data_IF_772803594974
#
_entry.id   IF_772803594974
#
_cell.length_a   1.000
_cell.length_b   1.000
_cell.length_c   1.000
_cell.angle_alpha   90.00
_cell.angle_beta   90.00
_cell.angle_gamma   90.00
#
_symmetry.space_group_name_H-M   'P 1'
#
loop_
_entity.id
_entity.type
_entity.pdbx_description
1 polymer ?
#
# COMPACT_ATOMS: atom_id res chain seq x y z
N UNK A 1 -20.15 9.26 19.90
CA UNK A 1 -20.09 10.59 20.29
C UNK A 1 -20.80 11.77 19.39
N UNK A 2 -21.25 12.66 19.87
CA UNK A 2 -22.69 13.91 19.73
C UNK A 2 -21.45 15.45 19.41
N UNK A 3 -21.21 15.86 18.20
CA UNK A 3 -20.46 16.99 18.12
C UNK A 3 -20.78 18.03 17.72
N UNK A 4 -20.58 18.91 19.08
CA UNK A 4 -21.04 20.28 19.48
C UNK A 4 -20.09 20.96 19.21
N UNK A 5 -20.62 22.32 18.44
CA UNK A 5 -19.20 23.29 17.60
C UNK A 5 -19.95 24.23 18.70
N UNK A 6 -19.56 24.53 19.93
CA UNK A 6 -19.07 26.17 20.69
C UNK A 6 -19.10 27.31 19.80
N UNK A 7 -20.07 28.30 20.02
CA UNK A 7 -19.55 29.43 18.92
C UNK A 7 -19.30 30.59 20.59
N UNK A 8 -17.94 30.77 20.69
CA UNK A 8 -17.29 31.91 21.38
C UNK A 8 -15.63 31.26 21.62
N UNK A 9 -14.96 31.68 21.06
CA UNK A 9 -13.40 31.61 21.00
C UNK A 9 -12.80 32.99 20.74
N UNK A 10 -13.09 33.61 21.86
CA UNK A 10 -12.33 35.24 21.03
C UNK A 10 -10.86 34.61 20.57
N UNK A 11 -10.39 34.73 19.45
CA UNK A 11 -8.78 34.31 18.74
C UNK A 11 -8.77 36.33 19.04
N UNK A 12 -7.82 36.60 19.51
CA UNK A 12 -7.19 37.68 19.56
C UNK A 12 -5.69 37.67 18.35
N UNK A 13 -6.12 37.57 17.43
CA UNK A 13 -4.85 37.98 15.95
C UNK A 13 -4.70 39.83 15.79
N UNK A 14 -3.93 40.21 16.36
CA UNK A 14 -3.45 41.53 15.76
C UNK A 14 -2.10 41.16 14.45
N UNK A 15 -3.08 40.76 13.23
CA UNK A 15 -2.69 41.09 11.66
C UNK A 15 -3.60 41.70 10.87
N UNK A 16 -3.02 42.96 10.56
CA UNK A 16 -3.96 43.93 9.73
C UNK A 16 -3.78 43.00 8.00
N UNK A 17 -4.92 42.08 7.93
CA UNK A 17 -5.15 41.49 6.63
C UNK A 17 -6.45 42.43 6.26
N UNK A 18 -6.40 43.48 5.23
CA UNK A 18 -7.87 43.42 4.62
C UNK A 18 -8.86 42.21 3.81
N UNK A 19 -9.19 41.90 4.29
CA UNK A 19 -10.32 40.77 4.17
C UNK A 19 -11.59 40.92 3.39
N UNK A 20 -11.92 41.39 2.31
CA UNK A 20 -13.02 41.47 2.04
C UNK A 20 -14.15 40.66 1.93
N UNK A 21 -14.85 40.26 3.33
CA UNK A 21 -15.85 39.60 3.62
C UNK A 21 -17.35 40.22 2.58
N UNK A 22 -16.95 38.85 1.32
CA UNK A 22 -18.75 39.08 0.78
C UNK A 22 -19.50 38.07 1.07
N UNK A 23 -20.39 38.33 2.23
CA UNK A 23 -21.68 38.19 2.61
C UNK A 23 -22.30 37.73 1.61
N UNK A 24 -22.67 36.78 0.61
CA UNK A 24 -23.48 36.16 0.33
C UNK A 24 -24.84 35.23 1.33
N UNK A 25 -25.45 36.30 1.80
CA UNK A 25 -27.07 35.80 2.08
C UNK A 25 -28.06 35.13 1.47
N UNK A 26 -27.71 33.74 1.15
CA UNK A 26 -28.62 32.49 0.52
C UNK A 26 -30.36 32.19 1.31
N UNK A 27 -31.21 33.16 0.74
CA UNK A 27 -32.60 33.04 0.89
C UNK A 27 -32.86 32.07 0.60
N UNK A 28 -32.95 31.25 1.67
CA UNK A 28 -33.44 29.65 1.49
C UNK A 28 -35.22 29.91 1.37
N UNK A 29 -35.50 29.30 -0.25
CA UNK A 29 -37.08 29.20 -0.61
C UNK A 29 -37.23 28.01 -0.87
N UNK A 30 -37.73 27.02 -0.38
CA UNK A 30 -37.96 25.94 -0.81
C UNK A 30 -39.41 25.82 -1.13
N UNK A 31 -39.21 25.91 -2.38
CA UNK A 31 -40.31 25.75 -3.84
C UNK A 31 -39.99 24.39 -4.13
N UNK A 32 -40.77 23.14 -3.45
CA UNK A 32 -40.21 22.09 -4.36
C UNK A 32 -40.83 22.49 -5.60
N UNK A 33 -40.07 21.48 -6.72
CA UNK A 33 -40.43 21.60 -7.95
C UNK A 33 -41.17 20.39 -8.34
N UNK A 34 -42.21 20.09 -8.94
CA UNK A 34 -42.77 18.92 -9.41
C UNK A 34 -41.80 18.18 -10.02
N UNK A 35 -41.62 16.90 -9.31
CA UNK A 35 -40.51 15.95 -10.06
C UNK A 35 -40.88 15.91 -11.42
N UNK A 36 -40.22 15.89 -11.88
CA UNK A 36 -39.84 15.73 -13.45
C UNK A 36 -40.14 13.98 -13.53
N UNK A 37 -41.37 13.75 -14.51
CA UNK A 37 -41.60 12.56 -15.26
C UNK A 37 -40.73 11.46 -15.37
N UNK A 38 -40.27 10.69 -14.98
CA UNK A 38 -39.53 9.67 -16.10
C UNK A 38 -39.91 9.52 -17.60
N UNK A 39 -38.65 10.15 -18.27
CA UNK A 39 -38.75 10.06 -19.76
C UNK A 39 -39.24 8.64 -19.95
N UNK A 40 -40.11 8.23 -21.01
CA UNK A 40 -40.46 7.08 -21.75
C UNK A 40 -39.35 6.21 -21.56
N UNK A 41 -39.42 4.72 -21.13
CA UNK A 41 -38.51 3.85 -21.22
C UNK A 41 -38.36 3.52 -22.80
N UNK A 42 -36.85 4.38 -23.04
CA UNK A 42 -36.87 3.53 -24.49
C UNK A 42 -36.70 1.84 -24.45
N UNK A 43 -37.58 1.08 -24.84
CA UNK A 43 -37.15 -0.09 -25.12
C UNK A 43 -35.98 -0.55 -25.55
N UNK A 44 -35.09 -1.09 -24.69
CA UNK A 44 -33.46 -1.55 -25.18
C UNK A 44 -33.48 -2.70 -26.01
N UNK A 45 -33.27 -2.35 -27.71
CA UNK A 45 -33.60 -3.64 -28.87
C UNK A 45 -32.92 -4.95 -28.18
N UNK A 46 -33.86 -5.78 -28.77
CA UNK A 46 -33.47 -7.07 -28.62
C UNK A 46 -32.18 -7.62 -28.66
N UNK A 47 -31.59 -8.42 -27.77
CA UNK A 47 -30.15 -8.72 -27.84
C UNK A 47 -29.96 -9.55 -29.14
N UNK A 48 -29.09 -8.89 -30.18
CA UNK A 48 -28.65 -9.63 -31.22
C UNK A 48 -27.98 -11.24 -31.62
N UNK A 49 -28.42 -12.10 -32.10
CA UNK A 49 -28.39 -13.64 -31.94
C UNK A 49 -26.97 -13.62 -32.17
N UNK A 50 -26.22 -14.18 -30.91
CA UNK A 50 -24.72 -13.97 -30.90
C UNK A 50 -24.23 -15.47 -32.21
N UNK A 51 -23.31 -15.29 -32.70
CA UNK A 51 -22.59 -15.99 -33.54
C UNK A 51 -22.15 -17.44 -32.94
N UNK A 52 -22.10 -18.16 -33.68
CA UNK A 52 -21.83 -19.89 -33.03
C UNK A 52 -20.38 -19.66 -32.87
N UNK A 53 -20.49 -20.10 -31.47
CA UNK A 53 -18.91 -20.46 -31.05
C UNK A 53 -18.01 -20.91 -31.94
N UNK A 54 -16.38 -19.99 -31.96
CA UNK A 54 -15.47 -20.68 -32.64
C UNK A 54 -14.79 -21.70 -31.99
N UNK A 55 -14.69 -22.91 -32.88
CA UNK A 55 -13.83 -24.33 -32.55
C UNK A 55 -12.69 -23.54 -31.98
N UNK A 56 -12.31 -23.92 -30.63
CA UNK A 56 -10.89 -23.70 -29.86
C UNK A 56 -10.15 -24.81 -30.71
N UNK A 57 -8.89 -24.98 -31.29
CA UNK A 57 -7.71 -26.25 -31.45
C UNK A 57 -7.54 -26.61 -30.11
N UNK A 58 -7.70 -27.89 -29.86
CA UNK A 58 -7.10 -28.41 -29.09
C UNK A 58 -5.62 -28.73 -28.72
N UNK A 59 -5.08 -27.74 -28.01
CA UNK A 59 -3.53 -27.97 -27.80
C UNK A 59 -3.36 -29.13 -27.10
N UNK A 60 -2.29 -29.70 -28.09
CA UNK A 60 -1.27 -30.61 -28.00
C UNK A 60 -0.87 -30.86 -26.44
N UNK A 61 -1.06 -32.16 -25.72
CA UNK A 61 -0.83 -32.70 -24.49
C UNK A 61 1.02 -32.22 -24.69
N UNK A 62 1.00 -31.86 -23.45
CA UNK A 62 2.60 -31.05 -22.64
C UNK A 62 2.92 -32.58 -22.18
N UNK A 63 4.42 -32.84 -22.77
CA UNK A 63 4.99 -34.25 -22.30
C UNK A 63 5.54 -33.98 -21.05
N UNK A 64 4.71 -34.72 -19.82
CA UNK A 64 5.53 -34.82 -18.11
C UNK A 64 6.79 -34.38 -18.36
N UNK A 65 7.30 -33.75 -17.28
CA UNK A 65 8.62 -33.51 -17.21
C UNK A 65 9.20 -34.40 -16.24
N UNK A 66 10.40 -35.55 -16.84
CA UNK A 66 11.42 -35.94 -16.02
C UNK A 66 11.58 -35.72 -14.79
N UNK A 67 11.57 -37.06 -13.87
CA UNK A 67 11.77 -36.49 -12.54
C UNK A 67 13.58 -36.61 -12.66
N UNK A 68 14.06 -35.10 -12.15
CA UNK A 68 15.53 -34.74 -11.61
C UNK A 68 16.25 -35.53 -10.60
N UNK A 69 17.32 -36.47 -10.59
CA UNK A 69 18.04 -37.03 -9.97
C UNK A 69 18.20 -36.22 -8.40
N UNK A 70 17.68 -36.72 -7.88
CA UNK A 70 17.94 -36.70 -5.94
C UNK A 70 19.42 -36.63 -5.42
N UNK A 71 20.21 -35.21 -5.46
CA UNK A 71 21.27 -35.21 -4.79
C UNK A 71 21.83 -36.45 -3.46
N UNK A 72 22.37 -37.50 -3.60
CA UNK A 72 22.44 -37.96 -2.11
C UNK A 72 23.29 -37.17 -1.13
N UNK A 73 22.98 -36.86 -0.18
CA UNK A 73 23.49 -36.47 0.77
C UNK A 73 24.49 -36.66 1.65
N UNK A 74 25.73 -36.60 1.37
CA UNK A 74 27.15 -36.87 1.41
C UNK A 74 27.33 -36.91 3.65
N UNK A 75 27.43 -37.68 4.42
CA UNK A 75 27.59 -37.66 5.75
C UNK A 75 28.93 -36.92 6.10
N UNK A 76 28.40 -35.91 6.66
CA UNK A 76 29.48 -34.54 6.76
C UNK A 76 30.35 -35.44 8.73
N UNK A 77 31.11 -36.08 8.42
CA UNK A 77 31.98 -36.82 9.77
C UNK A 77 32.31 -35.04 10.59
N UNK A 78 31.99 -35.38 11.66
CA UNK A 78 32.12 -34.48 12.72
C UNK A 78 34.11 -34.39 13.60
N UNK A 79 34.61 -34.13 13.14
CA UNK A 79 35.85 -34.03 14.05
C UNK A 79 35.77 -33.14 15.65
N UNK A 80 36.01 -33.75 16.59
CA UNK A 80 36.30 -33.82 17.94
C UNK A 80 37.00 -32.29 18.24
N UNK A 81 36.88 -31.32 19.00
CA UNK A 81 37.22 -29.96 19.29
C UNK A 81 38.42 -30.33 20.38
N UNK A 82 39.80 -29.70 20.12
CA UNK A 82 41.01 -29.91 20.96
C UNK A 82 41.06 -29.11 21.97
N UNK A 83 41.28 -29.84 23.51
CA UNK A 83 41.45 -29.47 24.91
C UNK A 83 41.55 -28.31 24.73
N UNK A 84 41.86 -27.48 26.11
CA UNK A 84 42.26 -26.84 26.95
C UNK A 84 43.39 -26.43 27.21
N UNK A 85 44.16 -25.41 26.70
CA UNK A 85 45.90 -25.62 27.32
C UNK A 85 45.88 -24.24 28.09
N UNK A 86 46.51 -23.89 29.56
CA UNK A 86 46.65 -23.31 30.57
C UNK A 86 47.84 -21.89 29.97
N UNK A 87 47.51 -20.39 29.81
CA UNK A 87 47.99 -19.54 29.94
C UNK A 87 49.34 -19.65 30.72
N UNK A 88 50.35 -19.28 29.88
CA UNK A 88 51.75 -18.71 29.93
C UNK A 88 52.36 -17.72 29.55
N UNK A 89 52.12 -16.83 30.15
CA UNK A 89 52.61 -15.53 30.46
C UNK A 89 53.60 -14.85 29.39
N UNK A 90 52.76 -13.42 28.89
CA UNK A 90 52.61 -12.40 28.12
C UNK A 90 54.14 -12.03 27.84
N UNK A 91 54.95 -12.02 26.83
CA UNK A 91 55.86 -11.31 25.99
C UNK A 91 55.48 -9.88 25.60
N UNK A 92 56.18 -9.13 26.05
CA UNK A 92 55.95 -7.47 25.61
C UNK A 92 55.59 -7.25 23.81
N UNK A 93 54.32 -7.37 23.43
CA UNK A 93 54.12 -7.50 22.22
C UNK A 93 54.28 -6.01 21.92
N UNK A 94 54.92 -5.78 20.57
CA UNK A 94 55.19 -4.11 20.03
C UNK A 94 53.93 -4.67 19.15
N UNK A 95 53.23 -3.08 19.96
CA UNK A 95 51.45 -2.83 19.42
C UNK A 95 51.97 -2.40 17.93
N UNK A 96 51.75 -3.11 17.03
CA UNK A 96 51.52 -2.50 15.67
C UNK A 96 50.43 -2.43 15.70
N UNK A 97 49.33 -1.12 15.65
CA UNK A 97 48.42 -0.89 15.37
C UNK A 97 47.64 -1.88 13.97
N UNK A 98 46.79 -2.60 14.37
CA UNK A 98 46.17 -4.03 13.58
C UNK A 98 45.08 -2.86 12.47
N UNK A 99 45.58 -2.23 11.93
CA UNK A 99 44.59 -1.87 10.78
C UNK A 99 43.43 -2.98 10.58
N UNK A 100 42.17 -3.24 11.22
CA UNK A 100 41.17 -4.04 10.98
C UNK A 100 40.55 -2.84 10.10
N UNK A 101 40.96 -4.36 8.89
CA UNK A 101 40.41 -3.41 7.15
C UNK A 101 38.88 -2.83 7.89
N UNK A 102 38.71 -1.30 7.24
CA UNK A 102 37.51 -0.86 7.35
C UNK A 102 36.18 -1.80 6.50
N UNK A 103 35.01 -1.91 7.22
CA UNK A 103 33.98 -3.27 6.55
C UNK A 103 34.11 -2.51 5.31
N UNK A 104 34.34 -3.27 4.28
CA UNK A 104 33.97 -2.90 2.73
C UNK A 104 32.62 -2.95 2.66
N UNK A 105 31.62 -1.55 3.06
CA UNK A 105 30.28 -1.35 2.88
C UNK A 105 29.88 -1.82 1.33
N UNK A 106 29.19 -2.98 0.97
CA UNK A 106 28.79 -3.86 0.02
C UNK A 106 27.56 -2.92 -0.15
N UNK A 107 27.25 -1.79 -1.14
CA UNK A 107 26.72 -1.09 -0.95
C UNK A 107 25.24 -2.15 -1.78
N UNK A 108 24.02 -2.50 -1.55
CA UNK A 108 23.14 -3.28 -1.71
C UNK A 108 22.77 -2.46 -2.68
N UNK A 109 22.25 -3.73 -3.88
CA UNK A 109 21.82 -2.43 -5.32
C UNK A 109 20.15 -1.80 -4.68
N UNK A 110 20.20 -0.48 -4.78
CA UNK A 110 19.45 0.63 -4.23
C UNK A 110 18.01 -0.07 -5.13
N UNK A 111 16.94 -0.72 -4.23
CA UNK A 111 15.57 -1.53 -5.44
C UNK A 111 14.83 0.10 -6.04
N UNK A 112 14.80 0.89 -7.67
CA UNK A 112 14.19 1.92 -7.38
C UNK A 112 12.58 1.76 -7.26
N UNK A 113 12.05 1.38 -6.83
CA UNK A 113 10.49 1.28 -6.07
C UNK A 113 10.48 0.53 -5.05
N UNK A 114 9.56 1.05 -4.14
CA UNK A 114 9.24 0.99 -2.61
C UNK A 114 7.88 0.99 -2.33
N UNK A 115 7.31 -0.25 -1.57
CA UNK A 115 5.59 -0.17 -1.69
C UNK A 115 6.02 -0.30 0.17
N UNK A 116 5.43 0.53 0.24
CA UNK A 116 4.59 0.41 1.80
C UNK A 116 3.02 0.08 2.16
N UNK A 117 2.55 -0.62 3.24
CA UNK A 117 1.51 -0.62 3.25
C UNK A 117 0.67 -0.83 4.85
N UNK A 118 -0.03 0.25 5.17
CA UNK A 118 -0.43 0.73 6.30
C UNK A 118 -1.97 0.17 6.54
N UNK A 119 -2.28 -0.62 7.42
CA UNK A 119 -3.78 -1.26 7.65
C UNK A 119 -3.78 -0.82 9.51
N UNK A 120 -5.37 -0.92 9.94
CA UNK A 120 -5.39 -1.43 11.44
C UNK A 120 -5.03 -3.08 11.72
N UNK A 121 -4.25 -2.48 12.88
CA UNK A 121 -3.90 -4.48 13.57
C UNK A 121 -5.15 -4.98 13.68
N UNK A 122 -5.98 -4.66 14.30
CA UNK A 122 -7.25 -5.09 14.57
C UNK A 122 -8.11 -4.29 14.65
N UNK A 123 -9.43 -5.10 13.91
CA UNK A 123 -10.72 -4.37 13.93
C UNK A 123 -11.94 -4.78 14.27
N UNK A 124 -13.58 -3.97 14.36
CA UNK A 124 -14.76 -5.04 15.04
C UNK A 124 -15.11 -5.70 13.11
N UNK A 125 -15.96 -6.80 13.32
CA UNK A 125 -16.52 -6.89 12.59
C UNK A 125 -17.58 -6.33 12.10
N UNK A 126 -18.15 -5.77 10.74
CA UNK A 126 -18.64 -5.20 9.94
C UNK A 126 -18.12 -3.39 10.11
N UNK A 127 -16.75 -3.68 10.63
CA UNK A 127 -16.28 -2.57 10.78
C UNK A 127 -15.49 -2.24 8.85
N UNK A 128 -15.61 -0.93 8.75
CA UNK A 128 -14.65 -0.21 7.78
C UNK A 128 -13.23 -0.32 7.79
N UNK A 129 -12.38 -1.19 7.17
CA UNK A 129 -10.61 -1.31 7.23
C UNK A 129 -10.42 -0.48 6.08
N UNK A 130 -9.54 0.69 6.79
CA UNK A 130 -8.65 1.97 5.85
C UNK A 130 -7.41 1.47 5.56
N UNK A 131 -7.17 0.74 4.32
CA UNK A 131 -5.85 0.48 4.01
C UNK A 131 -5.14 1.96 3.28
N UNK A 132 -3.79 2.30 3.61
CA UNK A 132 -3.08 3.22 2.93
C UNK A 132 -1.78 2.62 2.29
N UNK A 133 -1.98 2.51 0.89
CA UNK A 133 -0.60 2.23 -0.03
C UNK A 133 0.05 3.26 -0.37
N UNK A 134 1.37 3.14 0.30
CA UNK A 134 2.31 4.34 -0.33
C UNK A 134 3.66 3.39 -1.20
N UNK A 135 3.29 4.72 -2.56
CA UNK A 135 4.54 3.97 -3.41
C UNK A 135 5.67 5.13 -3.88
N UNK A 136 6.73 4.40 -3.17
CA UNK A 136 7.97 5.67 -3.89
C UNK A 136 8.96 4.75 -4.52
N UNK A 137 8.82 6.39 -5.67
CA UNK A 137 9.79 5.97 -6.60
C UNK A 137 11.86 6.61 -6.05
N UNK A 138 12.17 5.58 -5.47
CA UNK A 138 13.85 6.06 -5.38
C UNK A 138 14.66 5.71 -6.37
N UNK A 139 14.08 5.64 -7.61
CA UNK A 139 15.09 5.74 -8.45
C UNK A 139 15.33 7.14 -9.69
N UNK A 140 16.08 7.16 -10.33
CA UNK A 140 16.35 8.71 -10.73
C UNK A 140 15.45 8.94 -12.32
N UNK A 141 14.75 7.87 -12.58
CA UNK A 141 13.93 8.13 -13.95
C UNK A 141 12.54 7.89 -13.39
N UNK A 142 11.57 8.45 -14.28
CA UNK A 142 10.59 8.56 -14.20
C UNK A 142 9.57 6.87 -14.53
N UNK A 143 8.64 6.89 -13.77
CA UNK A 143 7.95 5.17 -13.90
C UNK A 143 7.21 5.86 -14.54
N UNK A 144 6.47 4.39 -15.39
CA UNK A 144 5.65 4.49 -16.32
C UNK A 144 4.40 3.64 -16.01
N UNK A 145 3.24 3.33 -16.60
CA UNK A 145 1.92 2.38 -16.32
C UNK A 145 2.36 1.14 -15.09
N UNK A 146 2.29 1.91 -14.31
CA UNK A 146 2.57 0.85 -12.94
C UNK A 146 0.81 0.37 -12.70
N UNK A 147 1.20 -0.82 -12.10
CA UNK A 147 -0.20 -1.73 -12.05
C UNK A 147 -0.27 -1.96 -10.56
N UNK A 148 -1.19 -1.71 -9.43
CA UNK A 148 -1.05 -2.05 -8.70
C UNK A 148 -2.50 -3.02 -7.93
N UNK A 149 -1.67 -4.28 -8.08
CA UNK A 149 -3.09 -5.21 -7.86
C UNK A 149 -3.04 -5.96 -6.28
N UNK A 150 -4.49 -5.61 -5.64
CA UNK A 150 -4.53 -5.95 -3.95
C UNK A 150 -5.53 -7.28 -4.21
N UNK A 151 -5.00 -7.92 -3.63
CA UNK A 151 -5.62 -9.70 -3.84
C UNK A 151 -6.09 -9.78 -1.70
N UNK A 152 -7.51 -10.21 -1.66
CA UNK A 152 -8.27 -9.94 -0.31
C UNK A 152 -8.33 -11.09 -0.18
N UNK A 153 -8.36 -11.69 1.10
CA UNK A 153 -8.85 -12.81 1.87
C UNK A 153 -10.31 -12.49 2.17
N UNK A 154 -11.85 -13.61 2.35
CA UNK A 154 -12.50 -13.95 2.13
C UNK A 154 -13.60 -13.09 3.58
N UNK A 155 -12.39 -12.85 4.79
CA UNK A 155 -12.73 -11.84 6.05
C UNK A 155 -12.79 -10.63 5.31
N UNK A 156 -12.45 -10.12 4.04
CA UNK A 156 -12.62 -8.64 3.48
C UNK A 156 -13.60 -8.79 2.69
N UNK A 157 -14.83 -7.62 2.49
CA UNK A 157 -15.22 -7.63 1.23
C UNK A 157 -15.18 -6.22 0.87
N UNK A 158 -15.05 -6.26 -0.77
CA UNK A 158 -15.19 -4.96 -1.35
C UNK A 158 -16.26 -5.25 -2.52
N UNK A 159 -16.88 -3.80 -2.78
CA UNK A 159 -17.38 -4.16 -3.76
C UNK A 159 -17.55 -4.38 -5.33
N UNK A 160 -16.28 -4.22 -5.75
CA UNK A 160 -15.05 -4.86 -6.97
C UNK A 160 -14.78 -5.97 -6.73
N UNK A 161 -15.50 -6.30 -5.80
CA UNK A 161 -14.64 -8.12 -5.73
C UNK A 161 -13.48 -8.20 -5.18
N UNK A 162 -12.39 -9.44 -5.12
CA UNK A 162 -11.74 -9.54 -3.92
C UNK A 162 -10.03 -9.69 -4.95
N UNK A 163 -10.35 -9.21 -5.73
CA UNK A 163 -8.88 -9.34 -6.90
C UNK A 163 -9.63 -7.49 -7.06
N UNK A 164 -8.21 -6.22 -6.77
CA UNK A 164 -8.53 -5.05 -7.21
C UNK A 164 -7.03 -4.39 -8.19
N UNK A 165 -7.36 -4.22 -9.01
CA UNK A 165 -6.29 -3.21 -9.93
C UNK A 165 -6.36 -1.61 -9.71
N UNK A 166 -5.07 -1.21 -9.53
CA UNK A 166 -5.10 0.36 -9.85
C UNK A 166 -3.90 0.27 -10.70
N UNK A 167 -4.08 1.21 -11.90
CA UNK A 167 -3.66 1.77 -12.42
C UNK A 167 -3.21 3.33 -12.38
N UNK A 168 -1.40 3.11 -11.94
CA UNK A 168 -1.14 4.29 -12.08
C UNK A 168 -0.06 4.73 -12.66
N UNK A 169 -0.21 5.90 -13.56
CA UNK A 169 -0.18 6.07 -14.65
C UNK A 169 1.40 6.90 -14.81
N UNK A 170 1.14 7.44 -13.40
CA UNK A 170 2.92 8.33 -13.52
C UNK A 170 3.66 8.42 -12.30
N UNK A 171 5.16 8.43 -11.83
CA UNK A 171 5.29 8.53 -10.74
C UNK A 171 6.55 9.29 -11.25
N UNK A 172 6.67 10.56 -10.47
CA UNK A 172 8.56 11.19 -11.01
C UNK A 172 9.45 10.39 -10.08
N UNK A 173 10.55 10.54 -10.66
CA UNK A 173 11.80 10.30 -9.66
C UNK A 173 11.89 11.12 -8.33
N UNK A 174 11.81 10.00 -7.69
CA UNK A 174 11.55 10.83 -6.01
C UNK A 174 10.45 11.30 -5.49
N UNK A 175 9.65 11.01 -6.50
CA UNK A 175 7.98 11.40 -6.04
C UNK A 175 7.59 9.91 -4.99
N UNK A 176 6.37 10.36 -4.28
CA UNK A 176 5.22 9.54 -3.33
C UNK A 176 4.20 9.31 -3.71
N UNK A 177 3.36 8.70 -4.22
CA UNK A 177 2.39 8.58 -4.96
C UNK A 177 1.47 7.37 -3.65
N UNK A 178 0.55 8.60 -3.06
CA UNK A 178 -0.32 7.65 -2.40
C UNK A 178 -1.72 7.02 -2.59
N UNK A 179 -2.32 6.33 -2.09
CA UNK A 179 -3.96 6.00 -2.24
C UNK A 179 -4.44 5.22 -1.15
N UNK A 180 -5.48 5.05 -1.24
CA UNK A 180 -6.17 4.42 0.47
C UNK A 180 -7.44 3.41 -0.36
N UNK A 181 -7.71 2.18 -0.03
CA UNK A 181 -8.65 1.31 0.20
C UNK A 181 -9.25 1.24 0.98
N UNK A 182 -10.86 1.23 0.80
CA UNK A 182 -11.37 0.70 2.08
C UNK A 182 -12.28 -0.32 2.62
N UNK A 183 -12.33 -1.22 3.15
CA UNK A 183 -13.15 -2.57 2.35
C UNK A 183 -13.88 -2.90 4.03
N UNK A 184 -14.59 -3.58 3.67
CA UNK A 184 -16.03 -4.24 4.96
C UNK A 184 -15.10 -5.52 5.56
N UNK A 185 -14.78 -5.22 6.52
CA UNK A 185 -14.64 -7.30 7.55
C UNK A 185 -16.08 -7.14 7.94
N UNK A 186 -15.85 -8.54 7.23
CA UNK A 186 -17.53 -9.41 6.75
C UNK A 186 -17.30 -10.54 7.79
N UNK A 187 -16.24 -11.46 8.27
CA UNK A 187 -16.25 -12.60 8.89
C UNK A 187 -15.14 -12.31 10.03
N UNK A 188 -15.10 -12.84 11.27
CA UNK A 188 -14.10 -13.12 11.89
C UNK A 188 -12.79 -13.89 11.62
N UNK A 189 -11.79 -13.44 11.80
CA UNK A 189 -10.58 -13.91 11.65
C UNK A 189 -9.39 -13.49 11.52
N UNK A 190 -8.40 -14.07 10.95
CA UNK A 190 -7.14 -13.30 10.23
C UNK A 190 -7.09 -13.04 8.82
N UNK A 191 -7.59 -11.79 8.57
CA UNK A 191 -7.81 -11.38 7.26
C UNK A 191 -6.09 -10.74 6.61
N UNK A 192 -5.88 -11.25 5.44
CA UNK A 192 -4.48 -10.67 5.36
C UNK A 192 -4.39 -9.99 3.33
N UNK A 193 -4.08 -9.10 3.09
CA UNK A 193 -4.25 -8.26 2.55
C UNK A 193 -2.84 -8.67 1.61
N UNK A 194 -2.57 -9.00 0.25
CA UNK A 194 -1.56 -9.20 -0.18
C UNK A 194 -1.58 -7.97 -1.38
N UNK A 195 -0.11 -7.61 -1.61
CA UNK A 195 -0.16 -6.28 -2.35
C UNK A 195 0.86 -6.50 -3.62
N UNK A 196 0.55 -6.59 -4.95
CA UNK A 196 1.43 -6.44 -5.94
C UNK A 196 1.80 -5.08 -7.02
N UNK A 197 2.63 -4.63 -6.87
CA UNK A 197 3.19 -3.77 -7.47
C UNK A 197 3.96 -3.97 -8.94
N UNK A 198 3.68 -3.97 -10.01
CA UNK A 198 4.34 -4.25 -11.66
C UNK A 198 4.37 -2.92 -12.05
N UNK A 199 5.51 -2.96 -12.80
CA UNK A 199 6.21 -1.98 -13.22
C UNK A 199 6.79 -2.60 -14.65
N UNK A 200 6.93 -1.93 -15.83
CA UNK A 200 7.48 -2.24 -16.88
C UNK A 200 9.18 -2.18 -16.44
N UNK A 201 9.63 -1.00 -16.55
CA UNK A 201 11.04 -0.60 -15.86
C UNK A 201 11.85 -1.04 -14.71
N UNK A 202 11.02 -1.54 -13.58
CA UNK A 202 11.72 -1.96 -12.01
C UNK A 202 11.07 -3.79 -12.26
N UNK A 203 11.91 -4.12 -11.13
CA UNK A 203 11.23 -5.37 -10.26
C UNK A 203 9.91 -5.52 -9.71
N UNK A 204 9.30 -6.40 -9.86
CA UNK A 204 8.18 -6.65 -9.16
C UNK A 204 8.30 -6.82 -7.63
N UNK A 205 7.63 -5.77 -6.86
CA UNK A 205 7.66 -5.33 -5.50
C UNK A 205 6.40 -6.10 -4.94
N UNK A 206 6.44 -6.60 -3.55
CA UNK A 206 4.92 -7.02 -3.22
C UNK A 206 5.27 -6.98 -1.55
N UNK A 207 3.79 -6.59 -0.85
CA UNK A 207 3.57 -6.24 0.36
C UNK A 207 2.50 -7.50 0.90
N UNK A 208 2.38 -7.26 2.03
CA UNK A 208 1.49 -8.21 2.95
C UNK A 208 1.36 -7.64 4.17
N UNK A 209 -0.15 -7.60 4.59
CA UNK A 209 -0.38 -6.74 5.94
C UNK A 209 -1.24 -7.95 6.51
N UNK A 210 -1.55 -8.54 7.68
CA UNK A 210 -2.34 -9.14 8.51
C UNK A 210 -3.45 -8.10 8.81
N UNK A 211 -4.40 -8.11 8.98
CA UNK A 211 -5.58 -7.91 10.07
C UNK A 211 -6.59 -8.80 10.52
N UNK A 212 -6.49 -8.48 12.18
CA UNK A 212 -7.23 -9.26 13.09
C UNK A 212 -8.73 -8.82 12.94
N UNK A 213 -9.69 -9.96 12.88
CA UNK A 213 -11.25 -9.29 12.66
C UNK A 213 -11.81 -10.25 13.87
N UNK A 214 -12.08 -9.16 15.14
CA UNK A 214 -13.06 -10.09 16.04
C UNK A 214 -14.48 -8.98 16.76
N UNK A 215 -15.21 -9.90 16.87
CA UNK A 215 -16.32 -9.21 17.70
C UNK A 215 -16.20 -8.28 19.20
N UNK A 216 -14.94 -9.05 19.70
CA UNK A 216 -14.43 -8.61 21.38
C UNK A 216 -13.54 -7.12 21.29
N UNK A 217 -13.25 -7.08 20.25
CA UNK A 217 -12.51 -5.38 19.64
C UNK A 217 -13.53 -4.43 20.20
N UNK A 218 -13.27 -4.17 21.47
CA UNK A 218 -13.75 -2.35 21.59
C UNK A 218 -12.85 -1.63 20.76
N UNK A 219 -13.27 -0.91 19.90
CA UNK A 219 -12.92 -0.18 18.52
C UNK A 219 -11.55 0.70 19.44
N UNK A 220 -10.74 0.27 18.63
CA UNK A 220 -8.93 0.80 19.43
C UNK A 220 -9.76 2.61 18.82
N UNK A 221 -9.60 3.12 20.03
CA UNK A 221 -9.46 4.69 19.51
C UNK A 221 -9.56 4.70 18.17
N UNK A 222 -9.82 5.52 17.33
CA UNK A 222 -9.58 5.43 15.33
C UNK A 222 -8.21 5.82 15.53
N UNK A 223 -6.97 5.15 15.48
CA UNK A 223 -5.95 6.17 15.11
C UNK A 223 -6.00 6.59 14.20
N UNK A 224 -6.83 7.74 14.63
CA UNK A 224 -6.72 9.28 13.78
C UNK A 224 -5.06 9.31 13.30
N UNK A 225 -5.11 8.59 12.41
CA UNK A 225 -3.79 8.86 11.15
C UNK A 225 -4.30 10.47 11.27
N UNK A 226 -3.93 11.39 11.83
CA UNK A 226 -3.93 12.85 11.96
C UNK A 226 -3.73 13.27 10.05
N UNK A 227 -4.78 13.03 9.20
CA UNK A 227 -4.76 13.21 7.84
C UNK A 227 -3.81 14.74 7.87
N UNK A 228 -2.57 14.25 7.07
CA UNK A 228 -1.44 14.92 7.64
C UNK A 228 -2.06 16.11 6.50
N UNK A 229 -2.28 17.26 7.16
CA UNK A 229 -2.89 18.06 6.33
C UNK A 229 -2.56 18.67 4.90
N UNK A 230 -3.23 17.94 4.13
CA UNK A 230 -3.08 18.15 2.84
C UNK A 230 -1.90 19.19 2.13
N UNK A 231 -0.66 18.76 2.12
CA UNK A 231 0.08 19.71 1.94
C UNK A 231 -0.60 20.59 1.62
N UNK A 232 0.12 21.99 2.40
CA UNK A 232 -1.39 23.17 1.37
C UNK A 232 -0.29 23.76 -0.46
N UNK A 233 -0.56 24.11 -1.11
CA UNK A 233 -0.50 23.80 -2.40
C UNK A 233 0.98 25.54 -2.38
N UNK A 234 1.76 25.09 -1.81
CA UNK A 234 2.74 25.80 -2.03
C UNK A 234 3.62 26.24 -2.81
N UNK A 235 4.18 26.63 -3.71
CA UNK A 235 4.58 26.73 -5.22
C UNK A 235 5.96 26.24 -4.80
N UNK A 236 6.06 25.03 -5.49
CA UNK A 236 7.80 24.46 -5.69
C UNK A 236 8.23 25.73 -6.43
N UNK A 237 9.25 26.55 -5.62
CA UNK A 237 9.84 27.74 -5.80
C UNK A 237 11.11 27.23 -6.45
N UNK A 238 11.24 27.23 -7.74
CA UNK A 238 12.06 26.99 -8.94
C UNK A 238 13.56 27.25 -8.24
N UNK A 239 14.45 26.34 -8.13
CA UNK A 239 15.94 26.71 -7.95
C UNK A 239 16.43 27.77 -8.94
N UNK A 240 16.58 28.61 -9.19
CA UNK A 240 17.78 29.96 -10.13
C UNK A 240 19.12 29.48 -9.37
N UNK A 241 19.60 28.93 -9.87
CA UNK A 241 21.04 29.26 -9.48
C UNK A 241 21.48 28.34 -11.35
#
# INVERSE_FOLDING_TARGET
LQIEMQPNSEVLLTHKSAVQVTTRVAAVSNVRAPRPEPPPVALEPEPEPEPPASAIPQFFDEPEPMPLPQPEAEPVDQEPLPEVIPFEKEPAEEFMPQFEPEPVRIEEPIQPLSLEMFAPQAVASGADVKTVFEVQNRGGDDLENLVLAVELTDELDHPNGHTLELKIPRIAAGEVFRTRLTTEAVKNGTATLSSKLTSRAAEMVSATQEVRISDDVSPSPDVVYEMFPECPPFPCGRPLF
#
